data_IF_481719487846
#
_entry.id   IF_481719487846
#
_cell.length_a   1.000
_cell.length_b   1.000
_cell.length_c   1.000
_cell.angle_alpha   90.00
_cell.angle_beta   90.00
_cell.angle_gamma   90.00
#
_symmetry.space_group_name_H-M   'P 1'
#
loop_
_entity.id
_entity.type
_entity.pdbx_description
1 polymer ?
#
# COMPACT_ATOMS: atom_id res chain seq x y z
N UNK A 1 16.81 -3.74 10.94
CA UNK A 1 16.54 -4.87 10.82
C UNK A 1 16.22 -5.39 9.30
N UNK A 2 16.53 -6.30 8.64
CA UNK A 2 16.16 -6.75 7.08
C UNK A 2 14.87 -7.73 8.03
N UNK A 3 13.75 -7.05 7.42
CA UNK A 3 12.31 -7.51 8.44
C UNK A 3 12.16 -8.25 7.00
N UNK A 4 11.21 -9.47 7.36
CA UNK A 4 10.49 -10.57 6.20
C UNK A 4 9.17 -10.08 6.24
N UNK A 5 8.52 -10.04 4.82
CA UNK A 5 7.05 -9.30 4.93
C UNK A 5 5.84 -10.42 5.52
N UNK A 6 4.77 -9.91 6.15
CA UNK A 6 3.76 -10.27 7.08
C UNK A 6 3.33 -11.42 6.30
N UNK A 7 3.49 -12.60 5.86
CA UNK A 7 2.98 -13.46 5.01
C UNK A 7 1.56 -13.83 5.59
N UNK A 8 0.75 -13.77 6.70
CA UNK A 8 -0.20 -13.92 6.98
C UNK A 8 -1.15 -12.40 6.56
N UNK A 9 -0.68 -11.51 6.54
CA UNK A 9 -1.15 -9.74 5.91
C UNK A 9 -1.28 -10.37 4.60
N UNK A 10 -0.52 -10.35 3.98
CA UNK A 10 -0.33 -10.37 2.88
C UNK A 10 -1.39 -11.41 2.16
N UNK A 11 -1.61 -12.46 2.93
CA UNK A 11 -2.30 -13.69 2.46
C UNK A 11 -3.73 -13.12 2.56
N UNK A 12 -4.18 -12.69 3.31
CA UNK A 12 -5.40 -11.77 3.79
C UNK A 12 -5.58 -10.81 2.53
N UNK A 13 -4.72 -9.77 2.76
CA UNK A 13 -4.61 -8.88 1.62
C UNK A 13 -5.09 -9.40 -0.03
N UNK A 14 -4.43 -10.17 -0.45
CA UNK A 14 -4.57 -10.98 -1.51
C UNK A 14 -5.58 -11.23 -1.81
N UNK A 15 -6.61 -12.28 -1.00
CA UNK A 15 -7.70 -12.95 -0.69
C UNK A 15 -8.36 -11.77 -1.02
N UNK A 16 -8.69 -10.42 0.12
CA UNK A 16 -9.66 -9.83 -0.15
C UNK A 16 -9.28 -8.91 -1.80
N UNK A 17 -8.29 -8.73 -2.23
CA UNK A 17 -8.33 -8.75 -3.61
C UNK A 17 -8.94 -9.66 -4.64
N UNK A 18 -8.79 -10.84 -4.82
CA UNK A 18 -9.25 -11.67 -5.23
C UNK A 18 -10.55 -12.28 -5.77
N UNK A 19 -10.98 -11.79 -4.06
CA UNK A 19 -12.47 -12.85 -3.56
C UNK A 19 -13.71 -11.90 -5.11
N UNK A 20 -14.53 -13.02 -5.71
CA UNK A 20 -15.53 -12.26 -6.27
C UNK A 20 -17.21 -12.71 -6.13
N UNK A 21 -17.03 -12.26 -4.60
CA UNK A 21 -18.32 -12.40 -3.91
C UNK A 21 -19.11 -10.95 -3.87
N UNK A 22 -20.62 -11.25 -4.27
CA UNK A 22 -21.56 -9.96 -3.75
C UNK A 22 -21.70 -10.11 -2.66
N UNK A 23 -21.62 -8.77 -2.67
CA UNK A 23 -21.51 -7.66 -1.14
C UNK A 23 -20.86 -8.58 -0.01
N UNK A 24 -20.04 -7.28 -0.10
CA UNK A 24 -18.59 -7.35 1.06
C UNK A 24 -18.95 -6.46 1.79
N UNK A 25 -17.93 -5.87 2.72
CA UNK A 25 -18.17 -4.85 3.79
C UNK A 25 -17.64 -3.51 3.15
N UNK A 26 -17.02 -4.20 1.88
CA UNK A 26 -16.54 -2.64 1.15
C UNK A 26 -17.25 -1.97 0.53
N UNK A 27 -18.57 -3.01 0.13
CA UNK A 27 -19.90 -1.71 -0.26
C UNK A 27 -20.45 -1.26 0.67
N UNK A 28 -19.90 -1.02 1.68
CA UNK A 28 -20.46 -0.40 3.32
C UNK A 28 -19.21 0.71 3.43
N UNK A 29 -17.93 0.56 3.30
CA UNK A 29 -16.91 1.19 3.34
C UNK A 29 -16.21 2.34 2.31
N UNK A 30 -16.91 2.70 1.28
CA UNK A 30 -16.84 3.45 0.47
C UNK A 30 -16.86 2.98 -0.58
N UNK A 31 -16.66 1.76 -1.63
CA UNK A 31 -16.38 0.72 -2.71
C UNK A 31 -15.81 -0.59 -2.79
N UNK A 32 -15.57 -1.25 -3.77
CA UNK A 32 -15.07 -2.52 -4.14
C UNK A 32 -13.07 -2.17 -3.96
N UNK A 33 -13.05 -1.01 -5.01
CA UNK A 33 -11.83 -0.62 -5.17
C UNK A 33 -11.06 -0.06 -3.77
N UNK A 34 -11.88 0.75 -3.23
CA UNK A 34 -11.43 1.11 -1.85
C UNK A 34 -11.34 -0.15 -0.66
N UNK A 35 -12.16 -0.88 -0.77
CA UNK A 35 -11.39 -1.65 -0.04
C UNK A 35 -10.19 -2.75 0.11
N UNK A 36 -9.96 -3.12 -1.43
CA UNK A 36 -8.86 -3.79 -1.70
C UNK A 36 -7.50 -2.90 -1.13
N UNK A 37 -7.56 -1.64 -1.59
CA UNK A 37 -6.30 -1.03 -0.95
C UNK A 37 -6.69 -0.54 0.14
N UNK A 38 -7.57 -0.10 1.19
CA UNK A 38 -7.97 -0.57 2.35
C UNK A 38 -7.35 -1.64 2.66
N UNK A 39 -7.71 -3.26 2.74
CA UNK A 39 -7.44 -3.92 3.54
C UNK A 39 -5.48 -4.57 2.88
N UNK A 40 -4.71 -3.13 2.92
CA UNK A 40 -3.28 -3.40 2.86
C UNK A 40 -2.88 -1.99 2.69
N UNK A 41 -2.34 -1.35 2.23
CA UNK A 41 -1.32 -0.50 1.92
C UNK A 41 -2.09 1.29 2.07
N UNK A 42 -3.59 1.03 2.01
CA UNK A 42 -4.86 2.49 2.21
C UNK A 42 -4.87 1.93 4.18
N UNK A 43 -5.06 1.15 4.60
CA UNK A 43 -5.86 0.89 5.56
C UNK A 43 -4.43 0.69 6.91
N UNK A 44 -3.31 0.35 6.04
CA UNK A 44 -1.89 0.66 6.99
C UNK A 44 -1.56 2.08 7.13
N UNK A 45 -1.75 3.04 6.48
CA UNK A 45 -1.11 4.24 6.32
C UNK A 45 -1.73 5.12 6.38
N UNK A 46 -3.46 5.28 6.32
CA UNK A 46 -4.49 5.91 6.92
C UNK A 46 -5.57 5.76 8.14
N UNK A 47 -6.55 6.44 8.08
CA UNK A 47 -7.37 6.49 9.47
C UNK A 47 -8.48 6.03 8.91
N UNK A 48 -8.88 5.66 7.21
CA UNK A 48 -10.01 5.75 6.32
C UNK A 48 -10.43 4.32 6.66
N UNK A 49 -9.62 3.07 7.23
CA UNK A 49 -10.07 1.93 7.66
C UNK A 49 -11.05 1.83 9.15
N UNK A 50 -10.25 2.25 10.07
CA UNK A 50 -10.67 2.63 11.55
C UNK A 50 -9.88 4.26 12.07
N UNK A 51 -10.79 4.23 13.35
CA UNK A 51 -10.33 5.36 13.60
C UNK A 51 -8.67 5.22 14.66
N UNK A 52 -8.05 3.81 14.78
CA UNK A 52 -6.81 3.48 15.02
C UNK A 52 -5.87 4.32 14.17
N UNK A 53 -4.80 4.65 14.91
CA UNK A 53 -3.38 5.36 14.37
C UNK A 53 -3.09 4.17 13.24
N UNK A 54 -2.82 4.99 12.16
CA UNK A 54 -1.38 4.03 11.07
C UNK A 54 -0.67 3.64 11.85
N UNK A 55 -0.61 2.07 11.14
CA UNK A 55 1.30 1.12 11.42
C UNK A 55 1.53 0.67 10.18
N UNK A 56 2.46 1.00 9.68
CA UNK A 56 3.20 0.44 8.61
C UNK A 56 4.62 -0.43 8.86
N UNK A 57 4.66 -1.04 9.92
CA UNK A 57 5.83 -1.78 10.09
C UNK A 57 6.91 -2.23 8.48
N UNK A 58 8.22 -2.60 8.73
CA UNK A 58 9.07 -3.17 7.79
C UNK A 58 8.32 -4.60 6.73
N UNK A 59 7.87 -4.92 8.07
CA UNK A 59 6.73 -6.81 7.31
C UNK A 59 5.67 -6.50 6.98
N UNK A 60 5.08 -5.05 7.21
CA UNK A 60 3.26 -4.91 6.26
C UNK A 60 3.40 -3.75 5.13
N UNK A 61 4.68 -3.05 4.91
CA UNK A 61 5.42 -2.45 3.99
C UNK A 61 5.45 -3.33 3.18
N UNK A 62 6.08 -4.46 3.30
CA UNK A 62 6.64 -5.45 2.21
C UNK A 62 5.56 -6.06 2.11
N UNK A 63 4.59 -6.59 3.17
CA UNK A 63 3.25 -7.75 2.59
C UNK A 63 2.42 -6.96 1.03
N UNK A 64 2.19 -5.40 1.99
CA UNK A 64 1.17 -4.78 0.92
C UNK A 64 1.69 -4.53 -0.11
N UNK A 65 2.91 -3.85 -0.29
CA UNK A 65 3.36 -3.61 -1.52
C UNK A 65 3.75 -5.32 -2.63
N UNK A 66 3.91 -6.27 -2.00
CA UNK A 66 4.48 -7.68 -2.30
C UNK A 66 2.66 -7.85 -2.79
N UNK A 67 1.63 -7.47 -2.23
CA UNK A 67 0.41 -8.24 -2.64
C UNK A 67 -0.29 -7.33 -3.75
N UNK A 68 0.16 -6.25 -3.79
CA UNK A 68 -0.32 -5.44 -4.84
C UNK A 68 0.35 -5.81 -6.50
N UNK A 69 1.86 -5.93 -6.63
CA UNK A 69 2.53 -6.35 -7.30
C UNK A 69 2.28 -8.21 -7.99
N UNK A 70 2.09 -9.21 -6.48
CA UNK A 70 1.71 -10.39 -7.17
C UNK A 70 0.10 -10.35 -7.92
N UNK A 71 -0.77 -9.50 -7.35
CA UNK A 71 -1.83 -9.55 -8.15
C UNK A 71 -2.19 -8.92 -9.61
N UNK A 72 -1.54 -7.63 -9.74
CA UNK A 72 -0.76 -7.54 -11.01
C UNK A 72 0.02 -8.44 -11.72
N UNK A 73 0.61 -8.96 -11.43
CA UNK A 73 1.23 -10.57 -12.23
C UNK A 73 0.44 -11.39 -12.62
N UNK A 74 -0.80 -11.82 -11.69
CA UNK A 74 -1.89 -12.48 -11.79
C UNK A 74 -3.00 -12.21 -13.01
N UNK A 75 -3.18 -10.69 -12.85
CA UNK A 75 -4.38 -10.38 -13.38
C UNK A 75 -3.83 -10.37 -15.28
N UNK A 76 -2.54 -9.91 -15.43
CA UNK A 76 -1.79 -10.28 -16.39
C UNK A 76 -1.72 -12.09 -16.91
N UNK A 77 -2.32 -12.45 -16.30
CA UNK A 77 -2.39 -14.33 -16.90
C UNK A 77 -1.55 -15.00 -16.69
N UNK A 78 -0.52 -14.63 -14.84
CA UNK A 78 0.13 -15.66 -14.39
C UNK A 78 -0.65 -16.09 -13.63
N UNK A 79 -0.51 -17.48 -13.19
CA UNK A 79 -1.05 -18.58 -11.84
C UNK A 79 -0.15 -17.94 -10.44
N UNK A 80 -1.01 -17.89 -9.90
CA UNK A 80 -0.01 -17.67 -8.05
C UNK A 80 1.20 -18.10 -7.74
N UNK A 81 1.74 -19.15 -8.64
CA UNK A 81 2.92 -19.80 -8.47
C UNK A 81 3.76 -19.29 -9.35
N UNK A 82 3.40 -18.67 -10.42
CA UNK A 82 4.33 -18.35 -11.65
C UNK A 82 4.41 -16.84 -10.52
N UNK A 83 3.60 -15.97 -10.82
CA UNK A 83 3.90 -14.94 -10.29
C UNK A 83 4.86 -14.96 -9.15
N UNK A 84 4.76 -15.22 -8.02
CA UNK A 84 5.24 -15.46 -6.98
C UNK A 84 7.29 -15.93 -6.76
N UNK A 85 6.90 -16.79 -7.97
CA UNK A 85 8.34 -17.28 -8.30
C UNK A 85 9.20 -16.32 -9.48
N UNK A 86 8.27 -15.49 -10.12
CA UNK A 86 8.86 -14.90 -11.16
C UNK A 86 9.27 -13.06 -10.29
N UNK A 87 8.23 -13.27 -9.31
CA UNK A 87 8.21 -11.38 -8.72
C UNK A 87 9.49 -12.08 -7.29
N UNK A 88 9.87 -12.36 -6.62
CA UNK A 88 10.66 -13.10 -5.76
C UNK A 88 12.15 -13.21 -6.54
N UNK A 89 12.48 -13.65 -7.49
CA UNK A 89 13.17 -13.96 -8.69
C UNK A 89 14.01 -12.58 -8.90
N UNK A 90 12.64 -11.80 -8.81
CA UNK A 90 13.48 -10.23 -9.73
C UNK A 90 13.61 -9.53 -8.82
N UNK A 91 12.97 -9.44 -7.57
CA UNK A 91 13.32 -8.40 -6.08
C UNK A 91 14.63 -9.30 -5.61
N UNK A 92 15.02 -10.42 -5.65
CA UNK A 92 16.52 -10.70 -5.25
C UNK A 92 17.52 -9.83 -6.35
N UNK A 93 17.53 -9.65 -7.43
CA UNK A 93 17.92 -9.19 -8.11
C UNK A 93 18.32 -7.73 -8.04
N UNK A 94 17.06 -6.79 -7.42
CA UNK A 94 17.10 -5.54 -7.45
C UNK A 94 15.99 -5.50 -6.56
N UNK A 95 16.26 -5.29 -5.07
CA UNK A 95 15.31 -4.29 -4.33
C UNK A 95 14.52 -3.58 -4.38
N UNK A 96 15.08 -2.33 -5.36
CA UNK A 96 14.17 -1.21 -5.73
C UNK A 96 13.19 -1.61 -6.63
N UNK A 97 13.00 -2.92 -7.15
CA UNK A 97 12.14 -3.57 -7.82
C UNK A 97 10.61 -3.27 -7.26
N UNK A 98 10.56 -3.29 -6.13
CA UNK A 98 9.17 -4.09 -4.79
C UNK A 98 8.30 -2.17 -5.54
N UNK A 99 8.89 -1.45 -4.93
CA UNK A 99 8.42 -0.09 -5.42
C UNK A 99 8.05 0.46 -7.08
N UNK A 100 9.02 0.46 -7.60
CA UNK A 100 9.03 0.26 -9.03
C UNK A 100 7.92 -0.28 -9.72
N UNK A 101 7.93 -1.71 -8.88
CA UNK A 101 6.79 -2.74 -9.75
C UNK A 101 5.17 -2.18 -8.96
N UNK A 102 5.49 -1.67 -7.73
CA UNK A 102 3.87 -0.70 -6.92
C UNK A 102 3.46 0.27 -7.69
N UNK A 103 4.84 1.49 -8.41
CA UNK A 103 4.09 2.15 -9.11
C UNK A 103 3.39 2.05 -10.02
N UNK A 104 3.60 0.91 -10.85
CA UNK A 104 3.31 0.62 -11.59
C UNK A 104 1.61 -0.10 -11.91
N UNK A 105 1.20 -0.48 -10.98
CA UNK A 105 0.15 -1.01 -10.45
C UNK A 105 -0.86 0.04 -9.80
N UNK A 106 -0.13 1.46 -9.16
CA UNK A 106 -0.78 2.33 -8.61
C UNK A 106 -0.06 3.08 -8.69
N UNK A 107 -1.60 4.14 -9.32
CA UNK A 107 -0.58 6.01 -9.59
C UNK A 107 0.04 6.22 -8.21
N UNK A 108 1.49 6.88 -8.39
CA UNK A 108 1.90 7.63 -7.17
C UNK A 108 1.25 9.55 -6.63
N UNK A 109 0.75 9.62 -7.27
CA UNK A 109 -0.23 10.85 -7.21
C UNK A 109 -1.82 10.41 -6.60
N UNK A 110 -2.66 9.38 -7.06
CA UNK A 110 -3.16 8.83 -5.86
C UNK A 110 -2.85 8.01 -4.44
N UNK A 111 -1.84 7.20 -4.76
CA UNK A 111 -1.01 6.66 -3.75
C UNK A 111 -1.38 7.86 -2.12
N UNK A 112 -0.06 9.06 -2.84
CA UNK A 112 0.42 10.54 -2.08
C UNK A 112 -1.17 11.01 -1.50
N UNK A 113 -2.06 11.68 -2.42
CA UNK A 113 -3.12 11.76 -2.05
C UNK A 113 -4.16 11.09 -1.18
N UNK A 114 -4.21 9.90 -1.54
CA UNK A 114 -4.97 9.25 -0.09
C UNK A 114 -4.42 9.17 0.82
N UNK A 115 -3.34 9.13 1.52
CA UNK A 115 -2.76 9.08 2.49
C UNK A 115 -2.65 10.40 3.14
N UNK A 116 -2.40 11.70 2.25
CA UNK A 116 -2.36 13.09 2.37
C UNK A 116 -3.85 13.37 3.43
N UNK A 117 -5.09 12.70 2.36
CA UNK A 117 -6.71 13.37 3.00
C UNK A 117 -6.92 12.16 4.21
N UNK A 118 -6.19 11.32 4.43
CA UNK A 118 -6.59 10.34 5.44
C UNK A 118 -5.63 9.73 6.44
N UNK A 119 -4.92 11.02 6.50
CA UNK A 119 -3.85 11.40 8.01
C UNK A 119 -3.68 12.65 7.98
N UNK A 120 -3.56 13.43 7.91
CA UNK A 120 -3.62 15.12 7.68
C UNK A 120 -5.07 15.86 8.30
N UNK A 121 -5.12 16.62 8.77
CA UNK A 121 -6.19 17.65 9.06
C UNK A 121 -6.17 18.56 7.90
N UNK A 122 -7.37 18.76 8.10
CA UNK A 122 -8.22 20.01 6.47
C UNK A 122 -7.47 21.23 6.92
N UNK A 123 -6.46 21.62 8.35
CA UNK A 123 -5.76 23.16 8.47
C UNK A 123 -4.43 22.50 7.73
N UNK A 124 -4.00 21.50 8.07
CA UNK A 124 -2.42 21.34 7.69
C UNK A 124 -2.48 21.35 6.17
N UNK A 125 -3.83 20.28 4.99
CA UNK A 125 -4.24 20.37 3.77
C UNK A 125 -4.18 21.49 3.26
N UNK A 126 -4.72 22.73 3.57
CA UNK A 126 -4.75 23.58 2.70
C UNK A 126 -3.09 24.35 3.28
N UNK A 127 -2.16 24.23 3.64
CA UNK A 127 -1.00 25.06 4.12
C UNK A 127 0.15 24.30 3.26
N UNK A 128 -0.27 23.33 2.08
CA UNK A 128 0.45 23.55 0.92
C UNK A 128 1.44 21.90 1.18
N UNK A 129 2.13 21.67 0.80
CA UNK A 129 2.95 19.89 0.36
C UNK A 129 3.65 19.95 1.89
N UNK A 130 4.63 20.90 1.52
CA UNK A 130 5.49 20.95 2.67
C UNK A 130 4.94 20.60 3.91
N UNK A 131 4.38 21.47 4.35
CA UNK A 131 3.63 21.64 5.84
C UNK A 131 2.63 19.97 6.29
N UNK A 132 2.43 19.38 5.19
CA UNK A 132 1.91 18.08 5.25
C UNK A 132 2.60 16.94 5.64
N UNK A 133 4.34 17.04 4.19
CA UNK A 133 5.37 16.64 5.01
C UNK A 133 5.76 16.48 6.66
N UNK A 134 6.16 17.42 6.84
CA UNK A 134 6.40 17.87 8.30
C UNK A 134 5.67 17.06 9.34
N UNK A 135 3.70 17.05 9.15
CA UNK A 135 2.92 16.86 9.69
C UNK A 135 3.16 15.15 9.98
N UNK A 136 3.15 14.56 8.86
CA UNK A 136 3.32 13.00 8.76
C UNK A 136 4.44 12.74 9.37
N UNK A 137 5.59 13.07 9.05
CA UNK A 137 7.10 13.12 9.48
C UNK A 137 7.25 12.89 11.24
N UNK A 138 6.59 13.67 11.64
CA UNK A 138 5.97 14.37 13.43
C UNK A 138 5.43 13.57 13.93
N UNK A 139 4.03 13.16 13.33
CA UNK A 139 3.02 12.09 13.64
C UNK A 139 2.94 10.56 13.63
N UNK A 140 3.53 10.42 12.10
CA UNK A 140 3.26 8.85 11.68
C UNK A 140 5.10 8.92 10.98
N UNK A 141 5.66 8.80 11.50
CA UNK A 141 7.24 8.34 10.84
C UNK A 141 7.42 7.32 10.08
N UNK A 142 6.70 6.30 10.29
CA UNK A 142 6.09 5.21 9.18
C UNK A 142 5.78 5.35 8.03
N UNK A 143 4.73 5.65 8.33
CA UNK A 143 3.86 6.59 7.21
C UNK A 143 4.80 8.03 5.86
N UNK A 144 5.40 8.42 6.70
CA UNK A 144 6.48 8.91 6.13
C UNK A 144 7.87 8.33 5.66
N UNK A 145 8.25 7.34 6.29
CA UNK A 145 9.09 6.09 5.55
C UNK A 145 8.59 5.76 4.31
N UNK A 146 7.35 5.37 4.37
CA UNK A 146 6.45 4.45 3.04
C UNK A 146 7.01 5.71 1.66
N UNK A 147 6.24 7.26 2.28
CA UNK A 147 6.28 7.85 1.43
C UNK A 147 7.48 8.48 0.82
N UNK A 148 8.58 8.48 1.19
CA UNK A 148 9.87 8.64 1.08
C UNK A 148 10.33 7.63 0.47
N UNK A 149 9.97 6.92 0.17
CA UNK A 149 10.57 5.06 -0.20
C UNK A 149 9.97 4.89 -2.07
N UNK A 150 8.81 5.40 -1.73
CA UNK A 150 7.84 5.59 -3.30
C UNK A 150 8.30 6.84 -4.13
N UNK A 151 8.36 7.95 -3.22
CA UNK A 151 8.72 9.18 -3.63
C UNK A 151 10.10 9.28 -4.69
N UNK A 152 11.14 8.56 -4.10
CA UNK A 152 12.44 8.16 -4.71
C UNK A 152 12.71 6.91 -5.82
N UNK A 153 11.36 6.29 -6.30
CA UNK A 153 11.13 6.14 -7.35
C UNK A 153 10.23 6.12 -8.20
N UNK A 154 9.60 7.58 -8.05
CA UNK A 154 8.71 8.17 -8.61
C UNK A 154 9.28 9.21 -9.93
N UNK A 155 8.70 8.75 -11.30
CA UNK A 155 9.30 9.79 -12.18
C UNK A 155 8.53 10.77 -12.24
#
# INVERSE_FOLDING_TARGET
>A
MIGHADFTHQSITMATHLNPGSFQLSDVYGGRENVRDLSGWEGDTTKNATDMKPSIGEDDYKADLDSVNLIGRMQKGQSYDQAISSYYADLQKDSSQREREFLKNKDWKKVKGTIYAGVAPADILRKGEASIKEYIEEKYPEVSTFLNRLEAVAD
#
